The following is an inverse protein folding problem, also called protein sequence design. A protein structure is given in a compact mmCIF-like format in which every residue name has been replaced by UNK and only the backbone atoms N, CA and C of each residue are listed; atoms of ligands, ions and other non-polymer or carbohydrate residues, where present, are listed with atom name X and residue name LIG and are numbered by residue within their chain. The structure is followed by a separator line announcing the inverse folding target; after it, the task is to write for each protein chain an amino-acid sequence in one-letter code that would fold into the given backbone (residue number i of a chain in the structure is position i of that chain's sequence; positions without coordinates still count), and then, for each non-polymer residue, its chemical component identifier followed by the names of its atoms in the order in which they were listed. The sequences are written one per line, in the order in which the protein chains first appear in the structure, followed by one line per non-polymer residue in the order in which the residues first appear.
data_IF_625814724974
#
_entry.id   IF_625814724974
#
_cell.length_a   1.000
_cell.length_b   1.000
_cell.length_c   1.000
_cell.angle_alpha   90.00
_cell.angle_beta   90.00
_cell.angle_gamma   90.00
#
_symmetry.space_group_name_H-M   'P 1'
#
loop_
_entity.id
_entity.type
_entity.pdbx_description
1 polymer ?
#
# COMPACT_ATOMS: atom_id res chain seq x y z
N UNK A 1 7.87 -19.99 -14.80
CA UNK A 1 6.13 -19.52 -15.15
C UNK A 1 7.12 -17.82 -14.60
N UNK A 2 7.55 -17.37 -15.51
CA UNK A 2 8.59 -15.89 -15.13
C UNK A 2 7.68 -15.05 -15.71
N UNK A 3 7.18 -14.19 -15.15
CA UNK A 3 6.22 -12.24 -15.72
C UNK A 3 5.48 -12.55 -15.27
N UNK A 4 5.30 -12.31 -13.89
CA UNK A 4 4.07 -11.18 -13.08
C UNK A 4 4.58 -9.68 -13.46
N UNK A 5 4.53 -8.94 -14.41
CA UNK A 5 5.39 -7.44 -14.51
C UNK A 5 4.24 -6.58 -13.48
N UNK A 6 4.44 -7.02 -11.84
CA UNK A 6 4.07 -5.52 -11.13
C UNK A 6 3.36 -4.12 -12.06
N UNK A 7 2.18 -4.31 -12.36
CA UNK A 7 1.99 -2.94 -12.79
C UNK A 7 2.46 -1.58 -11.80
N UNK A 8 3.04 -1.81 -10.90
CA UNK A 8 3.39 -1.16 -9.63
C UNK A 8 5.42 -0.76 -9.60
N UNK A 9 5.74 -1.13 -10.52
CA UNK A 9 7.31 -1.42 -10.77
C UNK A 9 7.35 0.00 -11.90
N UNK A 10 6.64 0.99 -12.03
CA UNK A 10 6.80 1.93 -12.27
C UNK A 10 6.60 2.90 -11.07
N UNK A 11 7.03 3.15 -9.88
CA UNK A 11 7.09 3.65 -8.73
C UNK A 11 8.26 3.50 -8.00
N UNK A 12 9.52 2.69 -8.45
CA UNK A 12 10.26 2.56 -7.86
C UNK A 12 11.42 3.51 -8.09
N UNK A 13 11.84 4.29 -6.79
CA UNK A 13 12.78 5.30 -7.01
C UNK A 13 12.91 6.30 -6.07
N UNK A 14 13.40 6.67 -4.60
CA UNK A 14 13.47 7.62 -3.93
C UNK A 14 14.87 6.80 -2.96
N UNK A 15 15.95 7.79 -3.31
CA UNK A 15 17.67 7.56 -2.34
C UNK A 15 16.75 8.78 -1.72
N UNK A 16 17.58 9.41 -0.52
CA UNK A 16 17.36 10.02 0.31
C UNK A 16 18.79 11.46 -0.08
N UNK A 17 18.30 12.40 -0.46
CA UNK A 17 19.77 13.24 -0.36
C UNK A 17 19.42 14.84 0.44
N UNK A 18 20.19 14.94 1.62
CA UNK A 18 20.38 15.82 2.24
C UNK A 18 20.26 17.29 2.02
N UNK A 19 19.61 17.92 3.06
CA UNK A 19 19.30 19.40 3.16
C UNK A 19 18.99 20.26 2.07
N UNK A 20 17.78 21.23 2.66
CA UNK A 20 17.91 22.39 2.42
C UNK A 20 16.50 22.48 3.53
N UNK A 21 17.00 23.30 4.53
CA UNK A 21 16.01 23.93 5.74
C UNK A 21 15.49 25.25 4.68
N UNK A 22 14.09 25.21 4.37
CA UNK A 22 13.03 25.81 4.39
C UNK A 22 11.70 25.00 4.56
N UNK A 23 11.08 26.40 4.95
CA UNK A 23 10.02 26.76 5.86
C UNK A 23 8.70 26.00 5.21
N UNK A 24 8.31 25.36 6.74
CA UNK A 24 7.28 24.15 6.02
C UNK A 24 5.48 24.94 5.20
N UNK A 25 5.83 24.48 4.00
CA UNK A 25 5.28 24.76 3.33
C UNK A 25 3.82 23.57 3.71
N UNK A 26 2.66 24.23 4.11
CA UNK A 26 1.64 22.93 4.28
C UNK A 26 1.01 22.54 3.08
N UNK A 27 0.95 21.22 3.37
CA UNK A 27 0.78 20.23 2.24
C UNK A 27 -0.05 20.84 1.17
N UNK A 28 0.55 20.66 -0.12
CA UNK A 28 -0.57 20.89 -1.10
C UNK A 28 -1.73 20.04 -1.72
N UNK A 29 -2.57 19.88 -0.83
CA UNK A 29 -3.56 19.57 -0.79
C UNK A 29 -3.97 19.85 -2.47
N UNK A 30 -3.92 19.04 -3.75
CA UNK A 30 -4.30 19.32 -4.98
C UNK A 30 -6.04 18.83 -4.87
N UNK A 31 -6.42 20.07 -4.45
CA UNK A 31 -8.28 19.60 -4.66
C UNK A 31 -8.44 18.67 -5.66
N UNK A 32 -8.53 17.60 -5.94
CA UNK A 32 -8.71 16.60 -6.59
C UNK A 32 -9.99 15.88 -5.86
N UNK A 33 -11.21 16.13 -6.08
CA UNK A 33 -11.79 14.99 -5.83
C UNK A 33 -12.76 13.99 -6.75
N UNK A 34 -12.46 12.44 -7.32
CA UNK A 34 -13.27 11.83 -8.45
C UNK A 34 -14.06 11.02 -7.68
N UNK A 35 -15.09 10.93 -8.16
CA UNK A 35 -16.40 10.08 -7.94
C UNK A 35 -15.96 8.78 -8.52
N UNK A 36 -15.17 7.69 -7.82
CA UNK A 36 -15.41 6.32 -8.17
C UNK A 36 -16.64 5.83 -8.78
N UNK A 37 -16.53 5.28 -9.95
CA UNK A 37 -17.39 4.13 -10.51
C UNK A 37 -17.69 3.32 -10.18
N UNK A 38 -18.17 2.65 -9.48
CA UNK A 38 -17.83 0.76 -9.12
C UNK A 38 -17.62 -0.23 -9.69
N UNK A 39 -17.01 0.18 -11.07
CA UNK A 39 -15.92 -0.51 -11.89
C UNK A 39 -14.72 -0.20 -11.43
N UNK A 40 -14.28 1.10 -11.14
CA UNK A 40 -13.17 1.40 -10.55
C UNK A 40 -12.47 1.00 -9.07
N UNK A 41 -13.90 1.39 -8.39
CA UNK A 41 -14.02 0.84 -7.03
C UNK A 41 -13.44 -0.85 -6.98
N UNK A 42 -14.04 -1.69 -7.96
CA UNK A 42 -13.28 -3.34 -7.85
C UNK A 42 -12.28 -3.87 -8.47
N UNK A 43 -11.80 -2.48 -9.70
CA UNK A 43 -10.43 -2.38 -10.01
C UNK A 43 -9.33 -2.11 -8.91
N UNK A 44 -9.39 -1.11 -8.36
CA UNK A 44 -8.66 -0.27 -7.54
C UNK A 44 -8.65 -1.39 -6.04
N UNK A 45 -9.64 -2.42 -6.10
CA UNK A 45 -10.16 -3.45 -4.58
C UNK A 45 -9.01 -4.53 -5.29
N UNK A 46 -9.07 -5.01 -6.07
CA UNK A 46 -8.67 -5.87 -7.11
C UNK A 46 -6.83 -5.71 -7.16
N UNK A 47 -6.43 -4.28 -7.37
CA UNK A 47 -5.05 -4.21 -7.74
C UNK A 47 -4.45 -4.10 -6.08
N UNK A 48 -4.97 -3.23 -4.85
CA UNK A 48 -4.69 -3.24 -4.18
C UNK A 48 -4.20 -4.66 -2.83
N UNK A 49 -5.26 -5.64 -3.47
CA UNK A 49 -5.56 -6.84 -2.70
C UNK A 49 -4.28 -7.80 -3.76
N UNK A 50 -4.19 -7.67 -4.83
CA UNK A 50 -2.59 -8.11 -5.58
C UNK A 50 -1.56 -8.05 -4.90
N UNK A 51 -1.50 -6.47 -4.57
CA UNK A 51 0.30 -6.05 -3.80
C UNK A 51 0.20 -6.26 -2.44
N UNK A 52 -1.00 -6.23 -1.66
CA UNK A 52 -0.99 -6.77 -0.48
C UNK A 52 -0.69 -8.22 -0.52
N UNK A 53 -1.60 -8.94 -1.09
CA UNK A 53 -0.67 -10.54 -1.20
C UNK A 53 0.35 -10.74 -0.74
N UNK A 54 1.06 -10.48 -1.78
CA UNK A 54 2.38 -10.19 -2.52
C UNK A 54 3.47 -9.66 -1.51
N UNK A 55 3.25 -8.64 -0.58
CA UNK A 55 3.23 -8.02 0.37
C UNK A 55 3.23 -9.60 1.70
N UNK A 56 2.64 -9.69 2.12
CA UNK A 56 2.06 -10.77 3.07
C UNK A 56 2.64 -12.24 2.63
N UNK A 57 3.21 -12.71 1.58
CA UNK A 57 4.05 -13.86 1.29
C UNK A 57 5.54 -13.35 1.00
N UNK A 58 5.87 -11.75 1.80
CA UNK A 58 7.14 -11.46 1.33
C UNK A 58 7.68 -11.39 0.10
N UNK A 59 6.92 -11.36 -0.72
CA UNK A 59 7.47 -11.17 -1.91
C UNK A 59 8.26 -9.55 -2.47
N UNK A 60 9.28 -9.09 -2.84
CA UNK A 60 10.16 -8.16 -2.93
C UNK A 60 9.20 -6.92 -4.05
N UNK A 61 8.50 -5.68 -4.14
CA UNK A 61 8.88 -5.15 -5.07
C UNK A 61 7.39 -4.95 -5.35
N UNK A 62 6.64 -4.38 -4.22
CA UNK A 62 5.71 -3.90 -4.58
C UNK A 62 5.48 -2.25 -3.84
N UNK A 63 4.19 -1.41 -3.89
CA UNK A 63 4.21 -0.17 -4.22
C UNK A 63 4.10 -0.26 -2.85
N UNK A 64 3.08 -1.10 -2.03
CA UNK A 64 3.28 -1.07 -0.22
C UNK A 64 4.65 -1.41 0.37
N UNK A 65 5.06 -1.90 0.40
CA UNK A 65 6.29 -2.31 0.66
C UNK A 65 7.38 -0.84 0.52
N UNK A 66 7.00 -0.47 -0.14
CA UNK A 66 7.98 0.89 0.02
C UNK A 66 7.30 1.68 1.22
N UNK A 67 6.10 1.49 1.40
CA UNK A 67 5.62 2.46 2.36
C UNK A 67 5.59 2.16 3.70
N UNK A 68 5.15 0.85 3.99
CA UNK A 68 5.48 -0.65 5.34
C UNK A 68 6.61 -1.59 4.92
N UNK A 69 7.62 -1.01 5.51
CA UNK A 69 8.81 -1.90 5.88
C UNK A 69 8.65 -2.87 6.42
N UNK A 70 8.80 -4.48 5.80
CA UNK A 70 9.00 -5.74 6.71
C UNK A 70 9.62 -6.38 7.22
N UNK A 71 9.58 -6.59 8.66
CA UNK A 71 10.70 -7.04 9.65
C UNK A 71 10.04 -7.86 10.23
N UNK A 72 11.30 -9.12 10.30
CA UNK A 72 11.23 -10.50 11.12
C UNK A 72 11.06 -10.22 12.23
N UNK A 73 10.24 -10.70 13.54
CA UNK A 73 10.18 -10.53 15.07
C UNK A 73 11.76 -10.49 15.61
N UNK A 74 12.31 -11.23 15.40
CA UNK A 74 13.57 -11.13 15.76
C UNK A 74 14.01 -9.99 15.28
N UNK A 75 14.57 -9.41 13.34
CA UNK A 75 14.79 -7.98 13.63
C UNK A 75 14.72 -6.88 14.54
N UNK A 76 13.11 -7.07 14.84
CA UNK A 76 12.84 -5.76 15.37
C UNK A 76 13.38 -5.60 17.27
N UNK A 77 13.18 -7.19 17.88
CA UNK A 77 13.76 -7.30 18.86
C UNK A 77 15.20 -7.12 18.99
N UNK A 78 16.73 -6.99 18.02
CA UNK A 78 17.56 -6.24 18.21
C UNK A 78 17.86 -4.89 17.07
N UNK A 79 16.83 -4.48 17.00
CA UNK A 79 17.00 -3.19 15.90
C UNK A 79 16.91 -2.04 17.04
N UNK A 80 18.04 -1.11 17.69
CA UNK A 80 17.75 -0.05 18.44
C UNK A 80 17.15 0.86 17.42
N UNK A 81 17.17 1.44 15.91
CA UNK A 81 16.25 1.70 15.68
C UNK A 81 15.77 1.44 14.31
N UNK A 82 13.90 1.21 14.66
CA UNK A 82 13.35 1.04 13.90
C UNK A 82 12.86 2.26 13.29
N UNK A 83 12.65 2.46 11.36
CA UNK A 83 12.43 3.55 11.43
C UNK A 83 10.82 4.15 11.55
N UNK A 84 10.84 5.47 12.05
CA UNK A 84 9.25 5.78 12.38
C UNK A 84 8.69 5.93 10.92
N UNK A 85 7.84 5.22 10.66
CA UNK A 85 6.62 4.87 9.45
C UNK A 85 5.56 4.60 10.00
N UNK A 86 4.65 5.10 9.39
CA UNK A 86 3.05 5.23 10.24
C UNK A 86 2.88 3.84 10.18
N UNK A 87 3.26 2.81 9.45
CA UNK A 87 3.11 1.41 9.22
C UNK A 87 4.14 0.57 8.82
N UNK A 88 4.48 -0.41 10.01
CA UNK A 88 5.76 -1.55 9.68
C UNK A 88 5.06 -3.00 9.68
N UNK A 89 5.41 -3.88 8.60
CA UNK A 89 5.18 -5.10 8.69
C UNK A 89 5.95 -5.69 9.66
N UNK A 90 4.89 -6.62 10.17
CA UNK A 90 5.73 -7.79 11.49
C UNK A 90 5.63 -9.10 10.88
N UNK A 91 6.43 -10.08 10.87
CA UNK A 91 6.12 -11.23 10.47
C UNK A 91 7.24 -12.18 11.51
N UNK A 92 6.45 -13.29 12.04
CA UNK A 92 7.06 -14.45 12.88
C UNK A 92 6.50 -15.29 13.48
N UNK A 93 6.35 -16.51 14.45
CA UNK A 93 5.74 -17.69 15.27
C UNK A 93 5.33 -17.14 16.21
N UNK A 94 4.04 -16.62 16.09
CA UNK A 94 3.11 -16.76 17.07
C UNK A 94 3.60 -17.81 18.37
N UNK A 95 3.36 -17.47 19.71
CA UNK A 95 3.42 -18.70 20.58
C UNK A 95 2.38 -18.29 21.76
N UNK A 96 1.71 -17.24 21.32
CA UNK A 96 0.60 -17.09 22.66
C UNK A 96 -0.07 -16.00 22.23
N UNK A 97 -1.42 -16.13 22.02
CA UNK A 97 -2.59 -15.11 21.74
C UNK A 97 -3.16 -14.99 23.11
N UNK A 98 -3.71 -13.84 23.49
CA UNK A 98 -4.69 -13.71 24.36
C UNK A 98 -5.73 -11.94 24.17
N UNK A 99 -6.92 -12.45 23.58
CA UNK A 99 -7.74 -11.01 23.30
C UNK A 99 -7.01 -10.67 21.84
N UNK A 100 -7.34 -9.30 22.41
CA UNK A 100 -6.37 -8.43 21.06
C UNK A 100 -4.82 -8.24 21.55
N UNK A 101 -4.00 -9.16 22.26
CA UNK A 101 -2.31 -8.97 22.86
C UNK A 101 -2.07 -10.60 21.80
N UNK A 102 -0.92 -10.56 20.95
CA UNK A 102 0.21 -11.48 20.44
C UNK A 102 1.05 -10.99 21.07
N UNK A 103 1.28 -12.61 21.38
CA UNK A 103 3.77 -12.72 21.47
C UNK A 103 4.05 -13.04 20.37
N UNK A 104 4.81 -12.76 19.57
CA UNK A 104 6.03 -13.46 18.67
C UNK A 104 6.87 -14.12 19.23
N UNK A 105 7.42 -15.31 18.88
CA UNK A 105 9.05 -15.89 19.33
C UNK A 105 9.90 -15.14 18.47
N UNK A 106 11.26 -14.49 19.47
CA UNK A 106 12.64 -14.44 19.04
C UNK A 106 13.56 -15.42 19.64
N UNK A 107 15.02 -15.00 19.49
CA UNK A 107 15.64 -15.95 20.28
C UNK A 107 16.23 -15.88 21.37
N UNK A 108 15.68 -14.51 22.31
CA UNK A 108 15.98 -14.35 23.75
C UNK A 108 14.82 -13.59 24.23
N UNK A 109 14.04 -13.23 23.76
CA UNK A 109 12.82 -12.74 23.99
C UNK A 109 11.20 -12.58 23.41
N UNK A 110 10.24 -12.53 23.93
CA UNK A 110 8.88 -12.54 23.18
C UNK A 110 8.74 -11.15 22.56
N UNK A 111 8.49 -10.61 21.50
CA UNK A 111 7.64 -9.75 21.06
C UNK A 111 6.07 -9.27 20.99
N UNK A 112 5.93 -8.52 21.79
CA UNK A 112 4.49 -8.13 22.01
C UNK A 112 3.92 -7.24 21.06
N UNK A 113 2.49 -7.58 20.85
CA UNK A 113 1.59 -7.01 19.55
C UNK A 113 0.48 -6.77 19.94
N UNK A 114 -0.03 -5.59 19.76
CA UNK A 114 -1.32 -5.28 20.05
C UNK A 114 -2.36 -4.96 18.98
N UNK A 115 -3.00 -5.74 18.93
CA UNK A 115 -4.06 -6.40 18.06
C UNK A 115 -5.01 -5.23 17.77
N UNK A 116 -5.28 -4.88 16.58
CA UNK A 116 -6.58 -4.38 16.12
C UNK A 116 -7.55 -4.84 16.48
N UNK A 117 -7.72 -6.48 16.47
CA UNK A 117 -9.26 -7.58 16.43
C UNK A 117 -8.48 -8.81 17.07
N UNK A 118 -8.73 -9.98 17.61
CA UNK A 118 -8.12 -10.75 17.79
C UNK A 118 -8.01 -11.84 16.69
N UNK A 119 -7.04 -12.54 16.99
CA UNK A 119 -6.63 -13.54 15.65
C UNK A 119 -7.72 -14.90 16.25
N UNK A 120 -8.02 -15.63 15.02
CA UNK A 120 -8.69 -16.61 14.62
C UNK A 120 -8.01 -17.81 15.14
N UNK A 121 -6.61 -18.02 15.11
CA UNK A 121 -5.60 -18.99 15.38
C UNK A 121 -4.78 -18.16 15.88
N UNK A 122 -4.54 -18.81 17.34
CA UNK A 122 -3.64 -18.61 18.45
C UNK A 122 -1.96 -19.16 18.57
N UNK A 123 -1.90 -19.92 17.40
CA UNK A 123 -0.42 -20.44 16.85
C UNK A 123 0.02 -20.40 15.75
N UNK A 124 1.08 -20.13 14.97
CA UNK A 124 1.65 -20.22 13.90
C UNK A 124 2.36 -19.31 13.20
N UNK A 125 2.44 -19.28 12.13
CA UNK A 125 3.44 -18.06 11.67
C UNK A 125 2.19 -17.06 11.09
N UNK A 126 2.62 -16.15 11.31
CA UNK A 126 1.91 -14.71 10.90
C UNK A 126 2.54 -13.40 10.42
N UNK A 127 1.89 -13.22 9.88
CA UNK A 127 2.39 -11.58 8.93
C UNK A 127 1.26 -10.31 9.01
N UNK A 128 2.04 -10.00 10.07
CA UNK A 128 0.69 -8.16 10.31
C UNK A 128 1.14 -6.62 9.91
N UNK A 129 0.72 -6.48 9.64
CA UNK A 129 0.57 -4.55 9.35
C UNK A 129 0.27 -3.93 10.85
N UNK A 130 1.19 -3.43 11.50
CA UNK A 130 1.26 -2.55 12.59
C UNK A 130 1.56 -0.92 12.47
N UNK A 131 0.51 -0.35 13.38
CA UNK A 131 1.68 1.20 13.72
C UNK A 131 2.67 1.07 14.38
N UNK A 132 3.35 1.94 14.70
CA UNK A 132 4.98 1.80 15.40
C UNK A 132 5.01 3.02 15.92
N UNK A 133 4.89 3.76 17.15
CA UNK A 133 4.97 4.13 18.14
C UNK A 133 5.32 4.20 19.61
N UNK A 134 6.63 5.11 19.62
CA UNK A 134 6.95 4.81 20.80
C UNK A 134 7.73 3.65 21.50
N UNK A 135 8.25 2.78 20.31
CA UNK A 135 8.40 1.16 20.46
C UNK A 135 7.30 0.57 20.83
N UNK A 136 6.52 0.70 21.07
CA UNK A 136 5.24 -0.26 20.99
C UNK A 136 4.74 -0.77 19.33
N UNK A 137 3.95 -1.51 19.05
CA UNK A 137 3.34 -2.30 17.82
C UNK A 137 1.55 -2.29 18.23
N UNK A 138 1.32 -1.09 17.37
CA UNK A 138 0.00 -0.91 17.79
C UNK A 138 -0.73 -1.64 16.43
N UNK A 139 -2.28 -1.56 16.82
CA UNK A 139 -3.62 -1.53 15.83
C UNK A 139 -3.15 -2.72 14.83
N UNK A 140 -2.11 -3.95 15.27
CA UNK A 140 -1.71 -4.65 14.31
C UNK A 140 -2.87 -5.58 13.29
N UNK A 141 -2.70 -5.39 12.35
CA UNK A 141 -4.15 -6.38 11.53
C UNK A 141 -3.58 -7.26 10.53
N UNK A 142 -4.09 -8.53 10.09
CA UNK A 142 -4.09 -9.36 9.35
C UNK A 142 -4.35 -8.87 7.86
N UNK A 143 -3.72 -9.84 6.92
CA UNK A 143 -3.96 -8.97 5.52
C UNK A 143 -5.27 -9.21 5.06
N UNK A 144 -6.02 -9.86 5.61
CA UNK A 144 -7.74 -9.51 5.13
C UNK A 144 -8.15 -8.02 5.86
N UNK A 145 -8.16 -8.27 7.18
CA UNK A 145 -8.54 -6.74 7.88
C UNK A 145 -7.92 -5.52 7.00
N UNK A 146 -6.66 -5.24 7.09
CA UNK A 146 -5.78 -4.39 6.47
C UNK A 146 -6.10 -4.40 5.24
N UNK A 147 -6.21 -5.14 4.19
CA UNK A 147 -6.83 -5.14 2.83
C UNK A 147 -8.07 -4.36 2.78
N UNK A 148 -8.87 -4.80 3.59
CA UNK A 148 -10.52 -3.86 3.81
C UNK A 148 -10.42 -2.51 4.30
N UNK A 149 -9.34 -2.07 4.94
CA UNK A 149 -9.42 -0.98 5.59
C UNK A 149 -8.79 0.06 4.74
N UNK A 150 -7.54 -0.66 4.14
CA UNK A 150 -6.66 0.20 3.58
C UNK A 150 -7.15 1.05 1.99
N UNK A 151 -8.31 -0.01 1.60
CA UNK A 151 -9.20 0.07 0.65
C UNK A 151 -10.27 1.22 0.86
N UNK A 152 -10.65 1.22 1.88
CA UNK A 152 -11.45 2.27 2.07
C UNK A 152 -11.51 3.66 2.27
N UNK A 153 -9.91 3.42 3.21
CA UNK A 153 -8.85 4.73 3.16
C UNK A 153 -8.73 5.23 1.91
N UNK A 154 -8.21 4.38 1.14
CA UNK A 154 -8.18 4.52 -0.34
C UNK A 154 -9.29 5.58 -1.06
N UNK A 155 -10.43 5.00 -1.31
CA UNK A 155 -11.55 5.69 -1.45
C UNK A 155 -11.72 6.95 -1.39
N UNK A 156 -11.58 6.58 0.26
CA UNK A 156 -11.90 8.53 0.73
C UNK A 156 -10.71 9.23 0.93
N UNK A 157 -9.72 9.00 0.23
CA UNK A 157 -8.99 10.18 -0.45
C UNK A 157 -9.02 10.08 -2.00
N UNK A 158 -9.11 9.04 -2.51
CA UNK A 158 -9.57 9.51 -4.00
C UNK A 158 -11.21 10.62 -4.05
N UNK A 159 -12.34 10.04 -3.32
CA UNK A 159 -13.35 11.06 -3.59
C UNK A 159 -13.32 12.14 -2.75
N UNK A 160 -12.52 12.47 -1.96
CA UNK A 160 -12.32 13.74 -0.90
C UNK A 160 -10.69 14.73 -1.58
N UNK A 161 -10.30 14.15 -2.30
CA UNK A 161 -9.02 14.64 -3.24
C UNK A 161 -8.00 14.83 -2.84
N UNK A 162 -7.88 14.14 -1.42
CA UNK A 162 -6.85 13.80 -0.61
C UNK A 162 -5.57 12.82 -1.34
N UNK A 163 -4.68 13.33 -2.10
CA UNK A 163 -3.63 13.08 -3.06
C UNK A 163 -2.32 13.59 -2.72
N UNK A 164 -1.14 12.76 -2.01
CA UNK A 164 -0.17 13.43 -2.26
C UNK A 164 1.08 12.63 -2.97
N UNK A 165 1.80 13.46 -3.01
CA UNK A 165 3.78 12.84 -3.66
C UNK A 165 4.79 13.14 -2.42
N UNK A 166 4.23 13.36 -1.33
CA UNK A 166 5.41 13.35 0.02
C UNK A 166 5.80 11.91 0.36
N UNK A 167 6.49 11.84 0.44
CA UNK A 167 6.86 10.33 0.94
C UNK A 167 6.78 10.01 2.63
N UNK A 168 6.14 11.31 3.06
CA UNK A 168 5.96 10.96 4.29
C UNK A 168 4.42 11.58 4.91
N UNK A 169 4.12 11.64 3.47
CA UNK A 169 2.01 11.47 3.52
C UNK A 169 1.52 10.04 4.00
N UNK A 170 0.17 10.02 4.61
CA UNK A 170 -0.44 9.14 4.51
C UNK A 170 -0.24 8.12 3.50
N UNK A 171 0.01 6.71 3.72
CA UNK A 171 -0.02 6.02 2.62
C UNK A 171 -1.12 5.76 1.68
N UNK A 172 -2.29 5.91 2.25
CA UNK A 172 -3.59 6.01 1.25
C UNK A 172 -3.45 6.77 0.67
N UNK A 173 -3.04 8.61 0.32
CA UNK A 173 -2.86 9.47 0.01
C UNK A 173 -1.90 9.28 -1.20
N UNK A 174 -0.81 8.46 -1.39
CA UNK A 174 0.03 8.54 -2.14
C UNK A 174 -0.45 7.57 -3.30
N UNK A 175 -1.31 6.52 -2.47
CA UNK A 175 -1.37 5.47 -3.45
C UNK A 175 -3.17 5.53 -4.24
N UNK A 176 -3.59 6.82 -3.65
CA UNK A 176 -4.71 7.31 -4.15
C UNK A 176 -4.14 8.33 -5.59
N UNK A 177 -3.17 8.68 -5.15
CA UNK A 177 -2.35 9.56 -6.30
C UNK A 177 -1.96 8.82 -7.50
N UNK A 178 -1.42 7.52 -7.34
CA UNK A 178 -0.82 6.77 -8.25
C UNK A 178 -2.01 5.91 -8.86
N UNK A 179 -2.88 5.71 -8.47
CA UNK A 179 -3.95 4.93 -8.69
C UNK A 179 -5.00 5.72 -9.43
N UNK A 180 -5.19 7.15 -9.44
CA UNK A 180 -6.20 7.83 -10.18
C UNK A 180 -5.71 7.98 -11.65
N UNK A 181 -4.90 8.38 -11.60
CA UNK A 181 -4.58 8.33 -13.67
C UNK A 181 -4.67 7.12 -14.17
N UNK A 182 -3.99 6.03 -13.71
CA UNK A 182 -4.25 4.63 -14.08
C UNK A 182 -5.83 4.00 -14.12
N UNK A 183 -6.80 4.53 -13.13
CA UNK A 183 -8.42 4.39 -13.33
C UNK A 183 -8.98 4.85 -13.90
N UNK A 184 -8.46 6.41 -14.29
CA UNK A 184 -9.10 7.21 -15.29
C UNK A 184 -8.51 7.12 -17.02
N UNK A 185 -7.37 6.43 -16.71
CA UNK A 185 -6.79 5.69 -18.13
C UNK A 185 -7.76 4.69 -18.58
N UNK A 186 -7.91 3.64 -17.61
CA UNK A 186 -8.98 2.24 -17.50
C UNK A 186 -10.03 2.58 -18.20
N UNK A 187 -11.25 3.52 -17.55
CA UNK A 187 -12.08 3.70 -18.11
C UNK A 187 -11.94 4.39 -19.45
N UNK A 188 -11.26 4.93 -20.04
CA UNK A 188 -11.17 5.19 -21.52
C UNK A 188 -10.93 3.87 -22.60
N UNK A 189 -10.45 2.96 -21.49
CA UNK A 189 -10.05 1.74 -22.39
C UNK A 189 -11.38 1.11 -22.73
N UNK A 190 -11.83 1.52 -23.19
CA UNK A 190 -13.45 0.94 -23.29
C UNK A 190 -13.96 -0.41 -23.26
N UNK A 191 -13.28 -1.20 -24.13
CA UNK A 191 -13.95 -2.80 -24.70
C UNK A 191 -13.16 -3.95 -23.17
N UNK A 192 -11.61 -3.52 -22.87
CA UNK A 192 -11.49 -4.87 -21.99
C UNK A 192 -12.35 -4.12 -20.35
N UNK A 193 -12.04 -2.56 -20.27
CA UNK A 193 -12.49 -2.77 -18.68
C UNK A 193 -13.99 -2.93 -18.32
N UNK A 194 -15.09 -2.71 -19.74
CA UNK A 194 -16.12 -3.04 -19.15
C UNK A 194 -16.65 -4.81 -19.10
N UNK A 195 -15.52 -5.62 -19.83
CA UNK A 195 -15.51 -6.20 -19.79
C UNK A 195 -14.92 -7.43 -18.35
N UNK A 196 -13.94 -6.54 -17.78
CA UNK A 196 -13.55 -6.86 -16.40
C UNK A 196 -14.38 -5.68 -15.33
N UNK A 197 -15.58 -4.94 -15.21
CA UNK A 197 -15.90 -4.98 -14.12
C UNK A 197 -16.90 -5.82 -13.42
N UNK A 198 -17.13 -6.29 -14.59
CA UNK A 198 -18.40 -7.43 -14.09
C UNK A 198 -17.95 -9.04 -13.37
N UNK A 199 -16.85 -8.96 -13.78
CA UNK A 199 -15.75 -10.16 -13.49
C UNK A 199 -14.46 -10.09 -13.06
N UNK A 200 -14.35 -9.26 -12.00
CA UNK A 200 -12.54 -8.71 -11.87
C UNK A 200 -12.19 -10.05 -11.29
N UNK A 201 -11.28 -10.74 -11.85
CA UNK A 201 -10.42 -11.66 -11.78
C UNK A 201 -9.26 -11.18 -11.89
N UNK A 202 -8.00 -12.25 -11.33
CA UNK A 202 -6.98 -11.73 -11.72
C UNK A 202 -5.94 -11.82 -12.80
N UNK A 203 -6.13 -12.52 -13.53
CA UNK A 203 -6.54 -12.36 -15.19
C UNK A 203 -6.55 -11.02 -16.05
N UNK A 204 -8.09 -10.64 -15.44
CA UNK A 204 -8.39 -9.67 -16.02
C UNK A 204 -7.99 -8.33 -15.28
N UNK A 205 -7.49 -8.37 -14.52
CA UNK A 205 -6.14 -7.11 -13.75
C UNK A 205 -5.12 -6.98 -14.45
N UNK A 206 -4.80 -8.53 -14.24
CA UNK A 206 -3.33 -8.59 -15.09
C UNK A 206 -3.12 -7.97 -16.27
N UNK A 207 -4.16 -8.22 -17.37
CA UNK A 207 -4.73 -8.18 -18.59
C UNK A 207 -4.85 -6.42 -19.07
N UNK A 208 -5.15 -6.10 -17.98
CA UNK A 208 -5.66 -4.13 -18.12
C UNK A 208 -4.07 -3.89 -17.22
N UNK A 209 -3.33 -4.18 -16.92
CA UNK A 209 -2.03 -3.61 -16.15
C UNK A 209 -1.08 -4.19 -17.51
N UNK A 210 -1.47 -4.79 -18.36
CA UNK A 210 -0.02 -5.22 -19.95
C UNK A 210 -0.85 -4.21 -21.02
N UNK A 211 -1.82 -4.32 -20.89
CA UNK A 211 -2.41 -3.24 -22.14
C UNK A 211 -2.51 -2.12 -22.17
N UNK A 212 -2.50 -1.48 -20.46
CA UNK A 212 -2.54 -0.08 -20.55
C UNK A 212 -1.03 0.15 -20.68
N UNK A 213 -1.62 1.51 -22.01
CA UNK A 213 -0.11 1.75 -22.55
C UNK A 213 0.48 2.71 -21.31
N UNK A 214 1.86 3.12 -21.15
CA UNK A 214 2.09 4.20 -20.30
C UNK A 214 1.64 5.69 -20.64
N UNK A 215 1.84 5.68 -22.09
CA UNK A 215 1.59 6.91 -22.58
C UNK A 215 0.48 7.59 -22.29
N UNK A 216 -0.67 6.30 -22.04
CA UNK A 216 -1.92 6.72 -21.33
C UNK A 216 -2.50 6.97 -20.40
N UNK A 217 -1.69 6.55 -19.37
CA UNK A 217 -1.62 7.15 -17.83
C UNK A 217 -1.08 8.07 -17.97
N UNK A 218 -0.19 8.39 -18.36
CA UNK A 218 0.89 9.76 -18.66
C UNK A 218 0.20 10.85 -18.93
N UNK A 219 -0.69 10.94 -19.84
CA UNK A 219 -1.27 11.68 -20.51
C UNK A 219 -2.73 12.10 -19.44
N UNK A 220 -3.16 11.15 -18.80
CA UNK A 220 -4.90 11.28 -17.54
C UNK A 220 -3.86 12.08 -16.17
N UNK A 221 -2.28 11.41 -16.37
CA UNK A 221 -1.93 12.57 -14.85
C UNK A 221 -1.60 13.66 -15.56
N UNK A 222 -1.22 13.93 -16.28
CA UNK A 222 -1.35 15.70 -17.19
C UNK A 222 -2.51 16.17 -17.18
N UNK A 223 -3.34 15.63 -17.64
CA UNK A 223 -4.79 16.49 -17.77
C UNK A 223 -5.10 16.58 -16.24
N UNK A 224 -4.76 15.75 -15.55
CA UNK A 224 -5.38 15.54 -13.89
C UNK A 224 -4.44 16.72 -13.56
N UNK A 225 -2.97 17.17 -13.49
CA UNK A 225 -2.43 17.92 -12.63
C UNK A 225 -1.45 16.99 -11.63
N UNK A 226 -1.89 15.57 -12.11
CA UNK A 226 -0.82 14.31 -11.20
C UNK A 226 0.41 14.13 -11.84
N UNK A 227 1.12 14.40 -12.64
CA UNK A 227 2.14 13.83 -13.33
C UNK A 227 3.30 13.54 -12.27
N UNK A 228 3.35 15.17 -10.92
CA UNK A 228 4.37 14.85 -10.31
C UNK A 228 4.04 13.37 -9.23
N UNK A 229 3.16 13.34 -8.90
CA UNK A 229 2.88 12.53 -7.89
C UNK A 229 2.52 10.91 -8.33
N UNK A 230 2.06 10.73 -10.06
CA UNK A 230 2.09 9.24 -10.49
C UNK A 230 3.65 9.40 -11.03
N UNK A 231 3.95 10.07 -11.35
CA UNK A 231 5.73 9.78 -12.22
C UNK A 231 6.73 10.50 -11.70
N UNK A 232 7.32 10.27 -10.47
CA UNK A 232 8.38 11.27 -9.60
C UNK A 232 9.33 10.72 -10.46
N UNK A 233 10.30 11.70 -11.19
CA UNK A 233 11.12 11.49 -12.05
C UNK A 233 12.32 11.31 -11.08
N UNK A 234 13.00 10.05 -11.53
CA UNK A 234 14.28 9.38 -10.39
C UNK A 234 14.98 11.00 -10.93
N UNK A 235 16.01 10.90 -10.16
CA UNK A 235 16.68 11.86 -9.86
C UNK A 235 17.99 11.39 -10.11
#
# INVERSE_FOLDING_TARGET
MKYILPLLLLLSACTPDTKTTDAASSPKTHGFAHRLTEGEKLLTQALIKQDLTAYFKHETGGAFAEQAPLFSAQQLAEQKNIPKNDAIGVYGKIIKAQGRTAWLQTDKQTLKLDLAEPLQEAEGEVTLVCQHENTAFQDCQTEENFARRFTEQIFSAVESGRVSAQTDAPAEEIMAGRLIPFLSAASDFTGNFKACATTMTEYCTSRLAREMPESAVRKKAQELGLTEIAFKKKK
#
